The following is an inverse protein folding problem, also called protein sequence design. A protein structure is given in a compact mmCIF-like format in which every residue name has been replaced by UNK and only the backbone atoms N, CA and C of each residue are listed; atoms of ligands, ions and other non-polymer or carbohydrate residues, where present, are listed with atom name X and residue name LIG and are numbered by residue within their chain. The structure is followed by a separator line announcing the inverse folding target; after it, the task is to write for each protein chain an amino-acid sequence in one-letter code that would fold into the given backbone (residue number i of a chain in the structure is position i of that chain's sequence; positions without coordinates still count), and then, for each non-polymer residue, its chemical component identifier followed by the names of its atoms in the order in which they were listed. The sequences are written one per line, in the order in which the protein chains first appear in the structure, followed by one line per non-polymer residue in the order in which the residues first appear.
data_IF_291476963586
#
_entry.id   IF_291476963586
#
_cell.length_a   1.000
_cell.length_b   1.000
_cell.length_c   1.000
_cell.angle_alpha   90.00
_cell.angle_beta   90.00
_cell.angle_gamma   90.00
#
_symmetry.space_group_name_H-M   'P 1'
#
loop_
_entity.id
_entity.type
_entity.pdbx_description
1 polymer ?
#
# COMPACT_ATOMS: atom_id res chain seq x y z
N UNK A 1 8.67 -17.17 -12.72
CA UNK A 1 7.68 -16.56 -12.26
C UNK A 1 6.62 -16.75 -13.46
N UNK A 2 5.32 -17.07 -12.80
CA UNK A 2 4.39 -16.91 -14.21
C UNK A 2 3.89 -15.93 -14.04
N UNK A 3 3.03 -15.65 -15.10
CA UNK A 3 2.77 -14.28 -15.47
C UNK A 3 1.32 -13.82 -14.38
N UNK A 4 0.55 -14.62 -14.36
CA UNK A 4 -0.19 -14.03 -13.23
C UNK A 4 0.20 -13.62 -11.68
N UNK A 5 1.58 -14.72 -10.88
CA UNK A 5 2.52 -13.82 -10.43
C UNK A 5 3.44 -12.41 -10.63
N UNK A 6 3.22 -12.55 -11.62
CA UNK A 6 4.03 -11.41 -12.26
C UNK A 6 2.95 -9.94 -12.38
N UNK A 7 1.79 -10.16 -12.82
CA UNK A 7 0.59 -9.52 -12.46
C UNK A 7 0.49 -8.95 -11.39
N UNK A 8 0.16 -10.08 -10.19
CA UNK A 8 0.28 -9.85 -9.03
C UNK A 8 1.07 -8.67 -8.53
N UNK A 9 2.20 -9.06 -8.58
CA UNK A 9 3.39 -8.26 -8.08
C UNK A 9 3.34 -6.95 -8.49
N UNK A 10 2.88 -6.45 -9.87
CA UNK A 10 2.99 -5.08 -9.94
C UNK A 10 1.34 -4.95 -9.66
N UNK A 11 0.55 -5.10 -9.50
CA UNK A 11 -0.78 -4.89 -8.61
C UNK A 11 -0.08 -4.33 -7.40
N UNK A 12 0.55 -5.50 -6.76
CA UNK A 12 0.64 -4.63 -5.32
C UNK A 12 1.55 -3.71 -4.92
N UNK A 13 2.50 -3.64 -6.28
CA UNK A 13 3.88 -2.50 -6.40
C UNK A 13 2.77 -0.92 -6.24
N UNK A 14 1.67 -1.23 -7.23
CA UNK A 14 0.98 0.04 -7.58
C UNK A 14 0.06 0.36 -6.72
N UNK A 15 -0.34 -0.73 -6.04
CA UNK A 15 -0.92 -0.08 -4.63
C UNK A 15 -0.52 0.65 -3.63
N UNK A 16 0.67 0.10 -3.33
CA UNK A 16 1.57 1.00 -2.22
C UNK A 16 2.35 1.80 -2.61
N UNK A 17 2.68 2.61 -4.31
CA UNK A 17 2.38 3.57 -4.38
C UNK A 17 1.56 4.64 -4.19
N UNK A 18 0.20 4.06 -4.86
CA UNK A 18 -0.52 4.57 -4.70
C UNK A 18 -1.33 5.46 -3.04
N UNK A 19 -1.10 4.39 -2.08
CA UNK A 19 -1.20 5.02 -0.54
C UNK A 19 0.24 5.38 0.04
N UNK A 20 1.61 5.28 -0.78
CA UNK A 20 2.34 6.64 -0.66
C UNK A 20 2.15 7.79 -1.00
N UNK A 21 1.72 7.88 -2.14
CA UNK A 21 0.97 9.16 -2.81
C UNK A 21 -0.26 9.74 -2.07
N UNK A 22 -1.04 8.83 -1.61
CA UNK A 22 -2.09 9.72 -0.97
C UNK A 22 -1.79 10.34 0.36
N UNK A 23 -0.33 9.26 0.70
CA UNK A 23 -0.49 10.01 2.47
C UNK A 23 0.35 11.60 2.10
N UNK A 24 1.10 11.93 1.20
CA UNK A 24 1.36 13.02 0.96
C UNK A 24 0.39 14.12 0.83
N UNK A 25 -0.86 13.99 0.12
CA UNK A 25 -1.95 14.77 0.73
C UNK A 25 -2.92 14.65 1.76
N UNK A 26 -2.56 13.69 2.36
CA UNK A 26 -3.69 13.98 3.68
C UNK A 26 -2.45 14.72 4.65
N UNK A 27 -1.42 14.89 4.64
CA UNK A 27 -0.43 15.72 5.40
C UNK A 27 -1.12 16.81 6.11
N UNK A 28 -1.78 17.57 5.29
CA UNK A 28 -2.23 18.85 6.03
C UNK A 28 -3.19 18.48 7.53
N UNK A 29 -4.08 17.76 7.62
CA UNK A 29 -4.49 17.58 8.49
C UNK A 29 -3.99 16.13 9.81
N UNK A 30 -3.56 16.82 11.24
CA UNK A 30 -3.30 16.27 11.89
C UNK A 30 -4.11 14.85 11.83
N UNK A 31 -5.59 15.09 12.58
CA UNK A 31 -6.29 13.81 12.47
C UNK A 31 -6.71 12.99 11.72
N UNK A 32 -6.51 13.35 10.40
CA UNK A 32 -6.61 13.27 9.36
C UNK A 32 -4.92 12.16 9.04
N UNK A 33 -4.33 12.75 9.19
CA UNK A 33 -3.05 11.54 9.37
C UNK A 33 -3.20 10.29 9.94
N UNK A 34 -3.81 10.38 11.76
CA UNK A 34 -3.55 9.48 12.29
C UNK A 34 -4.44 8.33 11.99
N UNK A 35 -5.79 8.84 11.39
CA UNK A 35 -6.63 7.79 10.55
C UNK A 35 -6.12 7.23 9.59
N UNK A 36 -5.82 7.94 8.65
CA UNK A 36 -5.04 7.60 7.18
C UNK A 36 -3.63 6.76 7.52
N UNK A 37 -2.83 7.02 8.47
CA UNK A 37 -1.71 6.13 8.87
C UNK A 37 -1.98 5.04 9.77
N UNK A 38 -2.98 4.95 10.63
CA UNK A 38 -3.53 3.65 10.49
C UNK A 38 -3.85 2.59 9.67
N UNK A 39 -4.53 2.70 8.65
CA UNK A 39 -5.24 2.29 7.50
C UNK A 39 -3.85 2.17 7.02
N UNK A 40 -3.32 2.79 6.68
CA UNK A 40 -2.31 2.87 5.35
C UNK A 40 -1.43 1.74 5.85
N UNK A 41 -0.73 1.47 7.06
CA UNK A 41 0.19 0.65 8.07
C UNK A 41 -0.30 -0.02 7.81
N UNK A 42 -1.84 -1.03 8.25
CA UNK A 42 -2.47 -1.65 7.91
C UNK A 42 -2.12 -2.67 6.54
N UNK A 43 -2.67 -1.99 5.27
CA UNK A 43 -3.09 -2.33 4.00
C UNK A 43 -1.31 -2.27 3.69
N UNK A 44 -0.10 -2.14 3.80
CA UNK A 44 1.23 -1.98 3.35
C UNK A 44 1.75 -3.14 4.07
N UNK A 45 1.11 -3.70 5.18
CA UNK A 45 1.49 -4.88 6.33
C UNK A 45 0.88 -6.01 4.93
N UNK A 46 -0.22 -5.94 4.62
CA UNK A 46 -0.85 -6.74 4.18
C UNK A 46 -0.52 -7.01 2.93
N UNK A 47 -0.16 -5.98 2.15
CA UNK A 47 0.47 -5.77 0.99
C UNK A 47 1.70 -6.37 0.79
N UNK A 48 2.38 -6.10 1.61
CA UNK A 48 4.12 -6.71 1.95
C UNK A 48 4.01 -8.17 2.12
N UNK A 49 3.27 -8.90 2.91
CA UNK A 49 2.77 -10.34 3.07
C UNK A 49 2.40 -10.87 2.32
N UNK A 50 1.44 -10.55 1.09
CA UNK A 50 1.10 -11.00 -0.32
C UNK A 50 2.25 -10.69 -1.15
N UNK A 51 2.74 -10.25 -1.12
CA UNK A 51 3.88 -9.99 -2.00
C UNK A 51 5.06 -10.62 -1.65
N UNK A 52 5.36 -11.14 -0.73
CA UNK A 52 6.40 -12.67 -0.01
C UNK A 52 6.07 -14.09 -0.08
N UNK A 53 4.71 -13.82 -0.13
CA UNK A 53 3.84 -15.10 -0.60
C UNK A 53 3.66 -15.38 -2.03
N UNK A 54 4.04 -14.58 -2.94
CA UNK A 54 4.56 -15.03 -4.23
C UNK A 54 5.79 -15.35 -4.81
#
# INVERSE_FOLDING_TARGET
MTDEQFKKASQIREDIKAIKEQTLRVGTSTELMKSWKDWANANLKRLEKEFEEL
#
